data_IF_354460267503
#
_entry.id   IF_354460267503
#
_cell.length_a   1.000
_cell.length_b   1.000
_cell.length_c   1.000
_cell.angle_alpha   90.00
_cell.angle_beta   90.00
_cell.angle_gamma   90.00
#
_symmetry.space_group_name_H-M   'P 1'
#
loop_
_entity.id
_entity.type
_entity.pdbx_description
1 polymer ?
#
# COMPACT_ATOMS: atom_id res chain seq x y z
N UNK A 1 22.71 -8.01 -38.97
CA UNK A 1 20.80 -8.65 -38.67
C UNK A 1 20.32 -7.78 -37.99
N UNK A 2 18.88 -7.07 -37.93
CA UNK A 2 18.26 -6.87 -36.92
C UNK A 2 17.44 -7.88 -36.11
N UNK A 3 17.96 -7.99 -34.81
CA UNK A 3 16.84 -9.55 -33.91
C UNK A 3 15.22 -9.49 -34.72
N UNK A 4 14.95 -10.09 -34.76
CA UNK A 4 13.18 -10.41 -34.66
C UNK A 4 12.42 -9.60 -33.03
N UNK A 5 11.33 -8.85 -33.52
CA UNK A 5 10.86 -8.80 -32.56
C UNK A 5 10.32 -9.41 -31.46
N UNK A 6 10.05 -9.29 -30.43
CA UNK A 6 9.87 -10.02 -29.05
C UNK A 6 9.58 -9.05 -27.91
N UNK A 7 8.07 -9.08 -27.24
CA UNK A 7 7.13 -8.18 -26.66
C UNK A 7 7.41 -9.06 -25.24
N UNK A 8 7.66 -8.52 -24.31
CA UNK A 8 8.16 -8.71 -23.22
C UNK A 8 7.46 -7.75 -22.17
N UNK A 9 6.68 -7.88 -20.81
CA UNK A 9 6.69 -7.32 -19.91
C UNK A 9 7.80 -6.83 -19.02
N UNK A 10 7.73 -5.54 -18.48
CA UNK A 10 9.28 -5.26 -17.62
C UNK A 10 9.58 -5.65 -16.43
N UNK A 11 8.65 -6.10 -16.18
CA UNK A 11 8.16 -7.04 -14.69
C UNK A 11 7.76 -7.89 -14.88
N UNK A 12 8.56 -9.11 -14.59
CA UNK A 12 7.74 -10.52 -14.01
C UNK A 12 7.37 -10.93 -13.03
N UNK A 13 6.46 -11.44 -12.46
CA UNK A 13 5.60 -11.48 -11.43
C UNK A 13 5.66 -12.74 -10.51
N UNK A 14 6.26 -13.26 -9.46
CA UNK A 14 6.48 -14.23 -9.10
C UNK A 14 5.27 -14.88 -8.33
N UNK A 15 5.22 -15.72 -8.12
CA UNK A 15 3.61 -16.54 -8.16
C UNK A 15 3.02 -15.84 -6.88
N UNK A 16 1.94 -15.34 -6.32
CA UNK A 16 1.34 -14.99 -5.53
C UNK A 16 1.29 -15.79 -4.49
N UNK A 17 1.80 -15.49 -2.96
CA UNK A 17 1.07 -17.02 -1.81
C UNK A 17 1.10 -15.96 -1.03
N UNK A 18 -0.04 -14.81 -1.27
CA UNK A 18 -0.95 -14.66 -0.21
C UNK A 18 -2.15 -14.77 0.35
N UNK A 19 -2.44 -14.91 1.31
CA UNK A 19 -3.85 -15.28 1.56
C UNK A 19 -4.65 -14.60 1.64
N UNK A 20 -6.11 -14.75 1.30
CA UNK A 20 -6.96 -13.64 0.96
C UNK A 20 -8.67 -14.23 1.56
N UNK A 21 -9.16 -13.50 2.19
CA UNK A 21 -10.17 -13.58 2.58
C UNK A 21 -11.38 -13.21 1.82
N UNK A 22 -12.23 -14.06 1.75
CA UNK A 22 -13.72 -13.26 0.61
C UNK A 22 -14.44 -12.10 1.20
N UNK A 23 -14.64 -11.10 1.05
CA UNK A 23 -15.11 -10.15 1.82
C UNK A 23 -16.43 -10.10 1.60
N UNK A 24 -16.59 -10.53 0.10
CA UNK A 24 -18.52 -10.63 0.11
C UNK A 24 -18.42 -11.08 -1.55
N UNK A 25 -19.73 -11.55 -2.00
CA UNK A 25 -19.86 -12.25 -3.28
C UNK A 25 -21.02 -11.51 -3.80
N UNK A 26 -21.77 -10.38 -2.79
CA UNK A 26 -22.08 -9.55 -3.57
C UNK A 26 -21.69 -8.29 -4.58
N UNK A 27 -22.65 -7.72 -5.08
CA UNK A 27 -22.05 -6.15 -6.28
C UNK A 27 -21.27 -7.03 -7.11
N UNK A 28 -20.82 -8.11 -7.88
CA UNK A 28 -20.04 -8.76 -8.59
C UNK A 28 -20.99 -9.35 -9.29
N UNK A 29 -21.37 -9.52 -10.80
CA UNK A 29 -21.97 -10.47 -12.02
C UNK A 29 -21.44 -10.82 -12.79
N UNK A 30 -21.47 -12.10 -13.57
CA UNK A 30 -21.15 -12.27 -14.71
C UNK A 30 -21.86 -11.87 -15.53
N UNK A 31 -21.49 -11.67 -17.20
CA UNK A 31 -22.44 -11.22 -18.01
C UNK A 31 -21.43 -12.09 -19.27
N UNK A 32 -22.33 -12.19 -20.33
CA UNK A 32 -21.50 -12.44 -21.76
C UNK A 32 -21.77 -11.04 -22.54
N UNK A 33 -21.06 -10.44 -23.25
CA UNK A 33 -21.52 -9.46 -24.42
C UNK A 33 -20.40 -9.90 -25.72
N UNK A 34 -20.52 -10.14 -26.69
CA UNK A 34 -20.03 -10.48 -27.93
C UNK A 34 -19.45 -11.76 -27.97
N UNK A 35 -19.79 -12.28 -27.09
CA UNK A 35 -19.12 -13.93 -27.03
C UNK A 35 -18.46 -13.68 -25.91
N UNK A 36 -17.49 -12.89 -25.74
CA UNK A 36 -16.92 -13.13 -24.63
C UNK A 36 -17.20 -12.43 -23.05
N UNK A 37 -16.67 -13.03 -21.85
CA UNK A 37 -17.12 -12.93 -20.09
C UNK A 37 -16.55 -11.32 -20.08
N UNK A 38 -17.82 -10.85 -19.36
CA UNK A 38 -17.10 -9.42 -18.82
C UNK A 38 -17.55 -9.61 -17.58
N UNK A 39 -17.00 -9.26 -16.40
CA UNK A 39 -17.01 -8.96 -14.95
C UNK A 39 -18.01 -7.96 -14.46
N UNK A 40 -19.36 -7.31 -14.39
CA UNK A 40 -19.56 -6.21 -13.66
C UNK A 40 -19.53 -6.11 -12.11
N UNK A 41 -18.54 -4.88 -12.10
CA UNK A 41 -18.41 -4.48 -10.38
C UNK A 41 -19.29 -3.74 -10.36
N UNK A 42 -20.02 -3.52 -9.54
CA UNK A 42 -20.79 -2.18 -9.06
C UNK A 42 -19.81 -1.31 -7.90
N UNK A 43 -20.37 -0.06 -7.89
CA UNK A 43 -19.10 1.15 -7.41
C UNK A 43 -19.05 0.79 -5.95
N UNK A 44 -20.83 -0.03 -4.98
CA UNK A 44 -20.38 -0.26 -3.68
C UNK A 44 -19.41 -1.55 -3.46
N UNK A 45 -19.07 -2.01 -4.08
CA UNK A 45 -17.63 -3.16 -4.26
C UNK A 45 -16.72 -2.77 -4.04
N UNK A 46 -16.42 -1.64 -4.94
CA UNK A 46 -15.00 -0.94 -4.39
C UNK A 46 -14.85 0.15 -3.25
N UNK A 47 -16.25 0.39 -2.91
CA UNK A 47 -16.30 1.12 -1.60
C UNK A 47 -16.11 0.31 -0.70
N UNK A 48 -16.31 -0.88 -0.48
CA UNK A 48 -16.79 -2.02 0.34
C UNK A 48 -15.20 -2.85 0.71
N UNK A 49 -14.75 -2.50 -0.62
CA UNK A 49 -13.00 -2.88 -0.36
C UNK A 49 -12.29 -1.86 0.09
N UNK A 50 -12.76 -0.77 -0.16
CA UNK A 50 -11.49 0.58 0.32
C UNK A 50 -11.80 0.14 1.62
N UNK A 51 -12.72 0.58 1.83
CA UNK A 51 -13.14 0.25 3.53
C UNK A 51 -12.50 -0.65 4.63
N UNK A 52 -12.43 -2.10 4.31
CA UNK A 52 -12.02 -2.88 4.56
C UNK A 52 -10.90 -2.65 4.52
N UNK A 53 -10.09 -2.57 3.53
CA UNK A 53 -8.29 -2.50 3.57
C UNK A 53 -8.01 -1.53 4.08
N UNK A 54 -8.46 -0.32 4.16
CA UNK A 54 -8.27 0.71 5.17
C UNK A 54 -8.14 0.53 6.49
N UNK A 55 -9.11 0.23 6.95
CA UNK A 55 -9.32 -0.53 8.19
C UNK A 55 -8.16 -1.00 8.83
N UNK A 56 -8.29 -2.28 8.35
CA UNK A 56 -7.17 -3.70 8.70
C UNK A 56 -5.74 -2.93 8.47
N UNK A 57 -5.38 -2.03 7.64
CA UNK A 57 -4.41 -2.11 7.55
C UNK A 57 -3.99 -0.48 8.59
N UNK A 58 -4.98 -0.30 9.55
CA UNK A 58 -4.68 0.78 9.99
C UNK A 58 -4.64 0.00 12.01
N UNK A 59 -4.90 -1.06 11.81
CA UNK A 59 -5.37 -2.41 12.69
C UNK A 59 -4.46 -3.21 12.80
N UNK A 60 -3.72 -4.19 11.71
CA UNK A 60 -3.14 -5.36 12.12
C UNK A 60 -1.82 -5.24 11.39
N UNK A 61 -1.47 -6.17 11.26
CA UNK A 61 0.19 -6.31 10.64
C UNK A 61 0.44 -7.18 10.30
N UNK A 62 1.03 -7.67 8.68
CA UNK A 62 0.92 -8.81 8.20
C UNK A 62 1.53 -9.99 9.06
N UNK A 63 1.74 -11.00 9.18
CA UNK A 63 1.98 -12.12 10.13
C UNK A 63 3.78 -12.39 9.81
N UNK A 64 4.26 -12.07 8.40
CA UNK A 64 5.79 -12.11 8.45
C UNK A 64 6.32 -11.21 9.25
N UNK A 65 6.18 -10.16 9.19
CA UNK A 65 6.53 -8.62 9.48
C UNK A 65 6.62 -9.07 11.27
N UNK A 66 5.45 -9.41 11.82
CA UNK A 66 5.40 -9.82 13.14
C UNK A 66 6.63 -10.94 13.31
N UNK A 67 6.46 -11.72 12.73
CA UNK A 67 7.54 -13.14 12.95
C UNK A 67 8.76 -12.60 13.35
N UNK A 68 9.44 -11.30 11.92
CA UNK A 68 10.43 -10.53 11.76
C UNK A 68 10.93 -9.86 13.39
N UNK A 69 10.06 -9.22 13.71
CA UNK A 69 9.85 -8.11 15.02
C UNK A 69 10.20 -9.18 16.41
N UNK A 70 9.35 -10.46 16.60
CA UNK A 70 9.53 -11.75 17.04
C UNK A 70 11.13 -12.25 17.69
N UNK A 71 11.66 -12.74 16.07
CA UNK A 71 12.54 -13.44 15.99
C UNK A 71 13.83 -12.66 16.94
N UNK A 72 13.75 -11.26 16.75
CA UNK A 72 14.65 -9.96 17.39
C UNK A 72 14.45 -10.71 19.55
N UNK A 73 13.61 -11.02 19.78
CA UNK A 73 13.65 -11.09 20.71
C UNK A 73 14.84 -12.68 21.34
N UNK A 74 14.96 -13.61 20.32
CA UNK A 74 15.59 -14.74 20.34
C UNK A 74 16.84 -14.57 19.94
N UNK A 75 17.35 -13.53 19.36
CA UNK A 75 18.85 -13.35 18.32
C UNK A 75 19.81 -13.27 19.55
N UNK A 76 20.61 -14.27 19.97
CA UNK A 76 21.61 -13.60 20.33
C UNK A 76 22.90 -12.91 20.51
N UNK A 77 22.86 -11.84 18.81
CA UNK A 77 23.44 -11.17 18.58
C UNK A 77 22.70 -9.44 19.16
N UNK A 78 21.15 -9.65 19.24
CA UNK A 78 20.43 -8.93 19.20
C UNK A 78 20.98 -7.78 20.57
N UNK A 79 20.94 -6.48 20.75
CA UNK A 79 21.26 -5.64 21.79
C UNK A 79 20.48 -5.81 22.67
N UNK A 80 20.39 -5.56 24.18
CA UNK A 80 19.39 -4.91 25.29
C UNK A 80 18.43 -4.09 24.41
N UNK A 81 18.83 -2.83 23.78
CA UNK A 81 17.89 -2.11 23.13
C UNK A 81 16.81 -2.41 22.04
N UNK A 82 17.42 -3.09 21.40
CA UNK A 82 16.85 -3.72 19.83
C UNK A 82 15.23 -4.77 20.51
N UNK A 83 16.13 -5.83 21.48
CA UNK A 83 14.88 -6.39 22.27
C UNK A 83 13.50 -5.71 22.70
N UNK A 84 14.29 -4.37 23.62
CA UNK A 84 13.46 -3.98 24.12
C UNK A 84 12.53 -2.99 23.19
N UNK A 85 12.86 -2.21 22.29
CA UNK A 85 11.84 -1.60 20.99
C UNK A 85 11.15 -2.72 20.37
N UNK A 86 11.79 -3.99 19.78
CA UNK A 86 10.83 -5.20 19.24
C UNK A 86 9.87 -5.66 20.15
N UNK A 87 9.78 -5.61 21.45
CA UNK A 87 8.47 -6.00 22.59
C UNK A 87 7.67 -4.97 22.49
N UNK A 88 8.20 -3.66 22.65
CA UNK A 88 7.10 -2.15 22.97
C UNK A 88 6.28 -2.03 20.99
N UNK A 89 7.36 -2.38 20.17
CA UNK A 89 6.67 -2.84 18.99
C UNK A 89 5.10 -3.46 18.83
N UNK A 90 5.57 -5.22 19.29
CA UNK A 90 4.98 -6.38 19.55
C UNK A 90 4.08 -5.87 20.24
N UNK A 91 3.82 -5.12 21.69
CA UNK A 91 2.94 -4.68 22.95
C UNK A 91 1.70 -3.72 21.60
N UNK A 92 2.92 -2.94 21.62
CA UNK A 92 1.84 -1.79 20.80
C UNK A 92 0.80 -2.56 19.34
N UNK A 93 1.21 -3.58 18.55
CA UNK A 93 0.38 -4.47 17.49
C UNK A 93 -0.60 -4.98 18.34
N UNK A 94 -0.46 -5.50 19.23
CA UNK A 94 -1.68 -6.27 20.03
C UNK A 94 -2.62 -5.75 20.56
N UNK A 95 -1.98 -4.33 21.08
CA UNK A 95 -3.02 -3.05 21.91
C UNK A 95 -4.09 -2.47 20.14
N UNK A 96 -3.48 -2.60 18.91
CA UNK A 96 -4.33 -2.33 18.11
C UNK A 96 -4.93 -2.73 17.60
N UNK A 97 -4.60 -3.91 17.29
CA UNK A 97 -5.41 -5.38 16.83
C UNK A 97 -6.58 -5.45 17.60
N UNK A 98 -6.84 -4.65 18.71
CA UNK A 98 -8.21 -4.67 19.01
C UNK A 98 -8.90 -3.35 18.73
N UNK A 99 -8.86 -3.19 17.56
CA UNK A 99 -9.68 -2.38 16.53
C UNK A 99 -10.45 -1.28 17.20
N UNK A 100 -9.46 -0.86 18.34
CA UNK A 100 -10.04 1.14 18.91
C UNK A 100 -8.65 2.11 18.55
N UNK A 101 -7.56 1.58 18.86
CA UNK A 101 -6.12 2.48 18.41
C UNK A 101 -5.78 2.16 17.80
N UNK A 102 -5.24 3.04 16.65
CA UNK A 102 -4.70 2.42 15.42
C UNK A 102 -3.08 2.84 15.62
N UNK A 103 -2.16 1.25 14.79
CA UNK A 103 -1.08 1.00 15.15
C UNK A 103 0.08 2.07 15.57
N UNK A 104 -0.09 3.40 14.73
CA UNK A 104 0.79 4.92 15.07
C UNK A 104 -0.49 5.57 14.36
N UNK A 105 -0.06 6.94 15.18
CA UNK A 105 -0.20 8.27 15.30
C UNK A 105 -0.54 8.80 13.87
N UNK A 106 0.18 8.49 13.14
CA UNK A 106 0.32 8.79 11.89
C UNK A 106 -0.48 8.00 10.84
N UNK A 107 -1.83 7.81 10.50
CA UNK A 107 -2.03 7.15 9.84
C UNK A 107 -1.94 7.06 8.65
N UNK A 108 -1.10 8.03 7.89
CA UNK A 108 -0.24 7.79 6.94
C UNK A 108 -1.30 8.18 5.61
N UNK A 109 -1.31 8.50 4.23
CA UNK A 109 -1.51 9.11 3.22
C UNK A 109 -2.42 7.43 2.65
N UNK A 110 -3.48 7.80 2.58
CA UNK A 110 -4.22 6.84 1.79
C UNK A 110 -3.92 6.61 -0.02
N UNK A 111 -3.52 5.48 -0.20
CA UNK A 111 -2.68 5.17 -1.58
C UNK A 111 -3.50 3.84 -2.01
N UNK A 112 -4.13 3.48 -3.49
CA UNK A 112 -3.91 2.66 -4.10
C UNK A 112 -3.33 2.27 -5.40
N UNK A 113 -2.83 1.52 -5.22
CA UNK A 113 -2.19 1.36 -7.04
C UNK A 113 -2.96 -0.70 -6.89
N UNK A 114 -3.69 -0.13 -8.54
CA UNK A 114 -4.59 -1.06 -8.77
C UNK A 114 -4.36 -1.64 -10.45
N UNK A 115 -4.43 -3.12 -11.05
CA UNK A 115 -4.28 -2.99 -11.76
C UNK A 115 -6.00 -3.68 -12.64
N UNK A 116 -6.93 -2.99 -13.41
CA UNK A 116 -7.96 -3.56 -14.09
C UNK A 116 -8.43 -4.21 -15.45
N UNK A 117 -8.19 -5.44 -15.14
CA UNK A 117 -8.61 -6.45 -16.32
C UNK A 117 -9.52 -5.90 -17.47
N UNK A 118 -9.37 -5.96 -18.88
CA UNK A 118 -9.92 -5.41 -19.92
C UNK A 118 -11.66 -5.57 -19.99
N UNK A 119 -11.73 -7.06 -19.23
CA UNK A 119 -13.23 -7.81 -19.13
C UNK A 119 -13.58 -6.60 -17.93
N UNK A 120 -12.79 -6.16 -16.83
CA UNK A 120 -13.86 -5.54 -15.58
C UNK A 120 -14.34 -4.63 -15.97
N UNK A 121 -15.71 -4.68 -15.79
CA UNK A 121 -16.54 -2.97 -16.07
C UNK A 121 -17.21 -2.86 -14.55
N UNK A 122 -16.75 -0.84 -14.52
CA UNK A 122 -17.57 -0.69 -13.14
C UNK A 122 -18.36 0.72 -13.42
N UNK A 123 -18.07 1.15 -13.91
CA UNK A 123 -19.23 1.71 -14.59
C UNK A 123 -18.65 3.42 -14.99
N UNK A 124 -17.12 3.94 -14.56
CA UNK A 124 -16.57 4.22 -15.16
C UNK A 124 -15.24 5.21 -13.84
N UNK A 125 -16.09 5.96 -12.78
CA UNK A 125 -15.61 6.75 -11.75
C UNK A 125 -15.13 5.63 -10.57
N UNK A 126 -14.09 5.01 -10.72
CA UNK A 126 -13.46 4.11 -9.96
C UNK A 126 -13.15 5.02 -8.08
N UNK A 127 -12.48 5.90 -8.91
CA UNK A 127 -11.43 6.80 -8.48
C UNK A 127 -12.49 7.44 -6.82
N UNK A 128 -13.23 7.82 -7.36
CA UNK A 128 -15.23 8.07 -6.45
C UNK A 128 -15.35 7.16 -5.11
N UNK A 129 -15.48 6.04 -5.90
CA UNK A 129 -16.48 5.15 -5.40
C UNK A 129 -15.26 4.33 -4.31
N UNK A 130 -14.14 4.61 -4.62
CA UNK A 130 -12.64 4.02 -3.29
C UNK A 130 -12.61 5.32 -2.46
N UNK A 131 -12.16 6.25 -3.04
CA UNK A 131 -12.61 7.36 -1.98
C UNK A 131 -13.17 7.59 -0.88
N UNK A 132 -14.91 7.50 -1.20
CA UNK A 132 -15.82 7.26 -0.55
C UNK A 132 -15.13 5.77 0.90
N UNK A 133 -15.11 5.14 0.63
CA UNK A 133 -14.44 3.96 1.52
C UNK A 133 -13.43 4.39 2.19
N UNK A 134 -12.49 5.25 1.47
CA UNK A 134 -11.53 6.04 2.49
C UNK A 134 -12.03 6.32 3.36
N UNK A 135 -12.91 7.62 3.17
CA UNK A 135 -13.54 8.85 3.65
C UNK A 135 -14.75 8.03 5.21
N UNK A 136 -15.22 7.13 4.39
CA UNK A 136 -16.02 6.12 5.46
C UNK A 136 -15.17 5.56 6.58
N UNK A 137 -13.99 5.01 6.21
CA UNK A 137 -12.80 4.43 7.34
C UNK A 137 -12.43 5.95 8.17
N UNK A 138 -12.29 6.75 7.71
CA UNK A 138 -11.13 7.73 8.45
C UNK A 138 -12.27 8.87 9.08
N UNK A 139 -13.72 8.52 8.72
CA UNK A 139 -14.78 9.16 9.68
C UNK A 139 -15.30 8.27 11.03
N UNK A 140 -15.59 6.79 10.69
CA UNK A 140 -15.86 6.20 11.71
C UNK A 140 -15.52 5.39 12.54
N UNK A 141 -13.63 5.28 12.31
CA UNK A 141 -12.98 4.90 13.08
C UNK A 141 -11.86 6.08 13.96
N UNK A 142 -10.87 5.69 14.57
CA UNK A 142 -9.83 6.95 15.76
C UNK A 142 -8.85 6.90 14.90
N UNK A 143 -9.03 7.69 13.02
CA UNK A 143 -7.65 7.66 12.24
C UNK A 143 -7.44 9.48 12.56
N UNK A 144 -6.43 9.78 12.04
CA UNK A 144 -5.67 10.87 12.08
C UNK A 144 -6.18 11.72 10.39
N UNK A 145 -6.63 12.54 10.14
CA UNK A 145 -6.61 13.67 9.16
C UNK A 145 -5.32 14.19 8.70
N UNK A 146 -4.66 13.50 7.92
CA UNK A 146 -3.35 14.47 7.35
C UNK A 146 -2.93 14.53 6.37
N UNK A 147 -3.96 15.24 5.59
CA UNK A 147 -3.73 15.85 4.33
C UNK A 147 -4.40 17.62 4.54
N UNK A 148 -3.13 17.97 4.03
CA UNK A 148 -3.06 19.47 3.60
C UNK A 148 -4.13 20.00 2.45
N UNK A 149 -4.80 20.47 1.74
CA UNK A 149 -5.06 21.32 0.90
C UNK A 149 -4.85 22.70 0.25
N UNK A 150 -3.40 22.98 -0.68
CA UNK A 150 -3.14 23.93 -0.48
C UNK A 150 -4.15 24.79 -1.70
N UNK A 151 -4.41 26.38 -0.75
CA UNK A 151 -5.03 27.44 -1.05
C UNK A 151 -4.15 28.10 -1.81
N UNK A 152 -3.47 28.85 -1.70
CA UNK A 152 -2.15 29.54 -2.47
C UNK A 152 -0.37 28.90 -1.83
N UNK A 153 0.32 29.20 -2.16
CA UNK A 153 1.74 29.06 -2.06
C UNK A 153 1.67 28.62 -0.53
N UNK A 154 0.97 29.60 -0.01
CA UNK A 154 1.24 29.49 1.99
C UNK A 154 0.54 29.30 2.72
N UNK A 155 -0.72 29.10 2.31
CA UNK A 155 -2.09 29.30 2.54
C UNK A 155 -2.89 27.78 2.56
N UNK A 156 -2.77 27.25 3.69
CA UNK A 156 -3.19 25.66 3.45
C UNK A 156 -4.39 25.59 4.33
N UNK A 157 -5.33 24.43 4.20
CA UNK A 157 -6.34 24.18 5.08
C UNK A 157 -6.14 22.27 4.88
N UNK A 158 -6.62 21.70 6.54
CA UNK A 158 -6.66 20.41 6.51
C UNK A 158 -8.09 20.32 5.78
N UNK A 159 -8.09 18.74 5.20
CA UNK A 159 -9.24 18.47 4.40
C UNK A 159 -10.25 18.15 5.58
N UNK A 160 -9.80 17.61 6.99
CA UNK A 160 -10.84 16.86 7.62
C UNK A 160 -11.63 15.79 7.77
N UNK A 161 -10.72 15.03 6.22
CA UNK A 161 -11.36 13.80 6.08
C UNK A 161 -10.01 12.63 5.28
N UNK A 162 -8.95 13.51 5.20
CA UNK A 162 -7.42 12.83 4.74
C UNK A 162 -7.54 12.18 3.36
N UNK A 163 -8.60 12.77 2.59
CA UNK A 163 -8.61 12.81 1.24
C UNK A 163 -7.61 13.86 1.04
N UNK A 164 -7.44 14.18 -0.47
CA UNK A 164 -7.62 13.64 -1.60
C UNK A 164 -6.46 11.92 -1.14
N UNK A 165 -6.88 10.88 -1.57
CA UNK A 165 -6.16 9.64 -1.86
C UNK A 165 -5.11 9.95 -3.24
N UNK A 166 -3.71 9.22 -3.03
CA UNK A 166 -3.39 8.49 -4.55
C UNK A 166 -3.91 7.82 -4.89
N UNK A 167 -4.74 7.36 -6.14
CA UNK A 167 -5.39 6.55 -6.67
C UNK A 167 -4.63 6.19 -8.19
N UNK A 168 -3.91 4.99 -8.56
CA UNK A 168 -3.18 5.05 -9.76
C UNK A 168 -4.02 3.50 -10.15
N UNK A 169 -4.79 3.82 -11.27
CA UNK A 169 -5.14 2.15 -12.09
C UNK A 169 -4.66 2.14 -13.38
N UNK A 170 -3.88 0.77 -13.25
CA UNK A 170 -3.40 0.57 -14.68
C UNK A 170 -4.42 -0.46 -15.40
N UNK A 171 -4.59 0.00 -16.80
CA UNK A 171 -5.30 -0.94 -18.00
C UNK A 171 -4.54 -2.23 -17.92
N UNK A 172 -4.97 -3.73 -17.69
CA UNK A 172 -4.38 -4.66 -18.17
C UNK A 172 -5.32 -5.91 -18.38
N UNK A 173 -4.71 -7.02 -19.43
CA UNK A 173 -5.65 -7.59 -19.96
C UNK A 173 -6.49 -8.64 -19.06
N UNK A 174 -7.65 -9.36 -19.27
CA UNK A 174 -7.89 -10.34 -18.20
C UNK A 174 -9.24 -9.64 -17.12
N UNK A 175 -10.14 -10.81 -16.48
CA UNK A 175 -11.29 -10.88 -16.05
C UNK A 175 -11.27 -10.54 -14.34
N UNK A 176 -9.61 -9.70 -14.33
CA UNK A 176 -9.59 -9.73 -12.44
C UNK A 176 -9.06 -7.98 -12.45
N UNK A 177 -9.94 -7.64 -11.16
CA UNK A 177 -9.33 -5.99 -10.77
C UNK A 177 -8.57 -6.25 -9.74
N UNK A 178 -7.24 -6.46 -9.84
CA UNK A 178 -6.05 -6.10 -8.44
C UNK A 178 -5.95 -5.12 -7.84
N UNK A 179 -5.54 -4.98 -6.23
CA UNK A 179 -5.05 -3.72 -5.66
C UNK A 179 -4.86 -4.06 -4.72
N UNK A 180 -3.31 -2.84 -4.50
CA UNK A 180 -2.88 -2.89 -3.31
C UNK A 180 -2.90 -1.29 -2.85
N UNK A 181 -3.38 -1.50 -1.22
CA UNK A 181 -3.85 -0.46 -0.53
C UNK A 181 -2.62 -0.41 0.46
N UNK A 182 -2.20 1.09 0.55
CA UNK A 182 -1.20 1.35 1.65
C UNK A 182 -1.28 2.52 2.21
N UNK A 183 -1.43 2.64 3.34
CA UNK A 183 -1.39 3.78 4.49
C UNK A 183 -0.15 4.15 4.67
N UNK A 184 0.71 5.48 4.01
CA UNK A 184 2.00 5.70 3.91
C UNK A 184 2.11 6.88 4.92
N UNK A 185 2.35 6.45 5.89
CA UNK A 185 3.05 7.43 6.75
C UNK A 185 4.10 8.61 6.45
N UNK A 186 3.94 9.43 6.52
CA UNK A 186 4.98 10.61 6.12
C UNK A 186 6.51 10.60 6.45
N UNK A 187 6.92 10.19 7.54
CA UNK A 187 8.14 10.03 7.53
C UNK A 187 8.53 9.11 6.88
N UNK A 188 7.76 7.73 6.84
CA UNK A 188 8.78 6.80 5.83
C UNK A 188 8.38 7.46 4.61
N UNK A 189 7.63 8.37 3.63
CA UNK A 189 7.86 8.52 3.00
C UNK A 189 8.95 9.40 2.37
N UNK A 190 9.06 10.35 3.51
CA UNK A 190 10.06 11.48 3.43
C UNK A 190 11.84 10.91 3.22
N UNK A 191 11.68 9.51 3.66
CA UNK A 191 12.80 8.84 2.67
C UNK A 191 13.56 7.74 1.86
N UNK A 192 12.18 8.22 0.68
CA UNK A 192 12.42 8.42 -0.76
C UNK A 192 13.32 8.47 -1.26
N UNK A 193 13.87 8.24 -1.63
CA UNK A 193 15.26 9.08 -1.97
C UNK A 193 15.77 8.81 -3.52
N UNK A 194 15.87 9.50 -4.94
CA UNK A 194 16.48 9.57 -6.04
C UNK A 194 17.68 9.68 -6.05
N UNK A 195 18.80 8.79 -6.76
CA UNK A 195 20.32 9.15 -6.68
C UNK A 195 20.39 8.96 -8.23
N UNK A 196 20.53 9.74 -8.96
CA UNK A 196 21.47 9.99 -10.26
C UNK A 196 22.62 9.08 -10.20
N UNK A 197 22.97 7.93 -10.58
CA UNK A 197 24.00 7.36 -10.83
C UNK A 197 24.71 6.97 -12.02
N UNK A 198 25.78 6.48 -12.35
CA UNK A 198 26.12 5.99 -13.51
C UNK A 198 26.74 4.23 -13.49
N UNK A 199 27.16 4.13 -14.92
CA UNK A 199 27.38 2.53 -14.70
C UNK A 199 28.75 2.14 -13.96
N UNK A 200 29.48 3.43 -13.42
CA UNK A 200 30.72 3.11 -12.88
C UNK A 200 30.75 2.91 -11.28
N UNK A 201 29.45 3.10 -10.84
CA UNK A 201 28.55 2.14 -9.54
C UNK A 201 28.62 1.03 -9.62
N UNK A 202 28.34 0.20 -11.09
CA UNK A 202 27.97 -1.30 -11.37
C UNK A 202 28.90 -2.02 -10.73
N UNK A 203 29.77 -1.86 -9.66
CA UNK A 203 30.96 -2.83 -9.30
C UNK A 203 30.94 -3.06 -8.06
N UNK A 204 30.68 -4.40 -7.52
CA UNK A 204 30.60 -4.74 -6.32
C UNK A 204 30.94 -3.75 -4.80
N UNK A 205 32.42 -3.44 -4.98
CA UNK A 205 32.95 -2.71 -3.98
C UNK A 205 32.19 -1.09 -4.35
N UNK A 206 32.04 -0.72 -4.87
CA UNK A 206 31.47 0.73 -5.47
C UNK A 206 30.31 0.95 -4.75
N UNK A 207 29.54 -0.23 -5.50
CA UNK A 207 27.91 -0.15 -4.91
C UNK A 207 27.63 -0.21 -3.59
N UNK A 208 28.59 -1.29 -2.55
CA UNK A 208 28.73 -1.54 -1.40
C UNK A 208 28.63 -0.72 -0.74
N UNK A 209 29.91 0.04 -1.45
CA UNK A 209 30.23 1.37 -0.42
C UNK A 209 28.92 2.32 -0.34
N UNK A 210 28.59 3.03 -1.74
CA UNK A 210 27.62 3.60 -1.76
C UNK A 210 26.51 3.50 -0.91
N UNK A 211 25.98 2.11 -1.11
CA UNK A 211 24.77 1.37 -0.52
C UNK A 211 25.33 1.74 1.50
N UNK A 212 25.97 1.26 1.62
CA UNK A 212 26.73 1.64 3.45
C UNK A 212 26.67 3.39 3.65
N UNK A 213 26.99 4.30 2.65
CA UNK A 213 26.64 5.72 2.96
C UNK A 213 25.17 5.78 2.87
N UNK A 214 24.71 5.88 1.89
CA UNK A 214 23.28 5.90 1.41
C UNK A 214 22.53 5.07 3.16
N UNK A 215 22.24 3.96 3.62
CA UNK A 215 21.69 3.80 3.95
C UNK A 215 22.23 4.27 5.56
N UNK A 216 23.33 5.10 6.05
CA UNK A 216 23.53 5.73 6.98
C UNK A 216 22.47 6.72 7.16
N UNK A 217 22.14 7.61 5.52
CA UNK A 217 21.67 8.84 5.74
C UNK A 217 19.81 8.51 6.35
N UNK A 218 19.47 7.35 6.22
CA UNK A 218 18.16 7.05 6.64
C UNK A 218 17.71 7.48 7.81
N UNK A 219 18.74 7.35 8.74
CA UNK A 219 18.48 7.50 10.04
C UNK A 219 17.75 6.57 11.23
N UNK A 220 17.21 7.00 12.02
CA UNK A 220 16.56 6.77 13.00
C UNK A 220 15.23 7.51 12.96
N UNK A 221 14.76 8.34 12.27
CA UNK A 221 13.76 9.47 12.44
C UNK A 221 12.63 9.13 11.79
#
# INVERSE_FOLDING_TARGET
>A
MSKPFVWQELFVQSNDNTEYELLTNQHVKVTELDGEEVIKVAPEALTLLAQQAFYEASFFLRAGHLKQIASILHDPQASGNDKYVALQLLRNAEVSAKGVLPNCQDTGTATIVASKGQNVWTGGNDAEALSQGIYTTFQENNLRYSQNAPLDMYTEVNTQTNLPAQIDISAVPGSEYRFLFVNKGGGSANKAALFQETKSILQPEKLTAFLIEKMKALGTA
#
